data_IF_788067007357
#
_entry.id   IF_788067007357
#
_cell.length_a   1.000
_cell.length_b   1.000
_cell.length_c   1.000
_cell.angle_alpha   90.00
_cell.angle_beta   90.00
_cell.angle_gamma   90.00
#
_symmetry.space_group_name_H-M   'P 1'
#
loop_
_entity.id
_entity.type
_entity.pdbx_description
1 polymer ?
#
# COMPACT_ATOMS: atom_id res chain seq x y z
N UNK A 1 -6.59 1.61 14.17
CA UNK A 1 -5.96 2.81 12.77
C UNK A 1 -5.18 1.34 11.83
N UNK A 2 -5.37 1.59 10.47
CA UNK A 2 -4.92 0.81 9.28
C UNK A 2 -3.73 1.83 8.90
N UNK A 3 -2.37 0.94 9.28
CA UNK A 3 -1.05 1.54 8.67
C UNK A 3 -0.82 0.66 6.99
N UNK A 4 -0.74 1.67 6.21
CA UNK A 4 -0.47 1.15 4.78
C UNK A 4 1.45 0.98 4.82
N UNK A 5 2.28 -0.22 4.24
CA UNK A 5 3.34 0.53 4.14
C UNK A 5 3.32 -0.49 2.45
N UNK A 6 4.03 0.05 1.29
CA UNK A 6 3.88 -0.21 -0.25
C UNK A 6 5.27 -1.80 0.52
N UNK A 7 4.82 -2.55 -0.08
CA UNK A 7 6.26 -3.81 -0.87
C UNK A 7 6.26 -4.31 -1.87
N UNK A 8 6.88 -5.25 -1.54
CA UNK A 8 7.11 -6.33 -3.23
C UNK A 8 6.51 -7.44 -3.19
N UNK A 9 6.58 -8.40 -2.02
CA UNK A 9 5.91 -9.45 -1.60
C UNK A 9 4.48 -9.59 -1.09
N UNK A 10 4.70 -8.51 0.23
CA UNK A 10 3.72 -8.62 1.46
C UNK A 10 4.16 -9.11 2.31
N UNK A 11 3.63 -8.68 3.51
CA UNK A 11 4.20 -9.37 4.75
C UNK A 11 4.79 -8.50 5.59
N UNK A 12 4.96 -9.12 7.47
CA UNK A 12 5.95 -8.11 8.17
C UNK A 12 7.58 -8.50 7.51
N UNK A 13 7.85 -9.58 7.02
CA UNK A 13 9.23 -9.84 6.50
C UNK A 13 9.49 -9.05 5.81
N UNK A 14 8.61 -8.42 4.71
CA UNK A 14 9.14 -8.48 3.70
C UNK A 14 10.08 -6.82 3.48
N UNK A 15 10.65 -6.60 2.30
CA UNK A 15 10.83 -4.91 1.79
C UNK A 15 9.88 -3.83 1.32
N UNK A 16 10.28 -2.95 1.93
CA UNK A 16 9.67 -1.88 2.14
C UNK A 16 9.55 -1.40 -0.07
N UNK A 17 8.90 -0.98 -0.46
CA UNK A 17 8.72 -0.76 -1.69
C UNK A 17 9.26 1.06 -1.73
N UNK A 18 10.89 1.01 -2.36
CA UNK A 18 10.56 2.85 -2.26
C UNK A 18 9.72 3.69 -3.51
N UNK A 19 9.26 2.74 -4.34
CA UNK A 19 8.29 3.38 -5.46
C UNK A 19 7.08 2.99 -5.15
N UNK A 20 6.02 3.83 -4.10
CA UNK A 20 4.95 3.75 -4.04
C UNK A 20 3.95 3.22 -5.13
N UNK A 21 3.88 4.09 -6.30
CA UNK A 21 3.28 3.73 -7.35
C UNK A 21 3.18 2.02 -7.78
N UNK A 22 4.37 1.90 -8.10
CA UNK A 22 4.83 0.69 -8.86
C UNK A 22 5.42 -0.65 -7.50
N UNK A 23 4.93 -0.20 -6.39
CA UNK A 23 4.72 -1.48 -5.14
C UNK A 23 3.43 -2.41 -5.87
N UNK A 24 4.31 -3.97 -5.95
CA UNK A 24 3.48 -4.98 -6.35
C UNK A 24 2.45 -5.64 -5.13
N UNK A 25 2.41 -4.88 -4.22
CA UNK A 25 1.51 -5.36 -3.03
C UNK A 25 1.72 -3.90 -1.84
N UNK A 26 0.64 -4.18 -1.33
CA UNK A 26 0.70 -3.16 0.21
C UNK A 26 0.54 -4.22 1.09
N UNK A 27 1.33 -4.30 2.36
CA UNK A 27 1.12 -4.76 3.96
C UNK A 27 0.32 -3.41 4.46
N UNK A 28 -0.52 -4.23 5.19
CA UNK A 28 -1.14 -3.63 6.13
C UNK A 28 -1.54 -3.60 7.27
N UNK A 29 -1.23 -3.06 8.22
CA UNK A 29 -1.48 -3.23 9.75
C UNK A 29 -2.52 -2.80 10.19
N UNK A 30 -3.41 -3.24 11.24
CA UNK A 30 -4.33 -2.81 11.98
C UNK A 30 -3.87 -2.40 13.34
N UNK A 31 -3.29 -1.53 13.73
CA UNK A 31 -2.82 -1.18 15.31
C UNK A 31 -3.69 -1.13 16.31
N UNK A 32 -5.07 -1.68 16.11
CA UNK A 32 -5.81 -2.34 17.64
C UNK A 32 -6.07 -3.55 17.81
N UNK A 33 -6.41 -4.30 16.14
CA UNK A 33 -6.16 -5.85 16.58
C UNK A 33 -5.19 -6.89 16.14
N UNK A 34 -4.06 -5.57 16.03
CA UNK A 34 -2.99 -6.37 15.36
C UNK A 34 -2.95 -7.24 13.87
N UNK A 35 -3.65 -6.94 13.44
CA UNK A 35 -4.53 -7.81 12.44
C UNK A 35 -3.44 -7.63 11.26
N UNK A 36 -2.94 -8.23 10.27
CA UNK A 36 -1.72 -8.06 8.94
C UNK A 36 -2.16 -8.39 7.85
N UNK A 37 -2.57 -7.56 6.73
CA UNK A 37 -3.77 -8.28 5.60
C UNK A 37 -2.94 -7.80 4.20
N UNK A 38 -2.63 -8.37 3.01
CA UNK A 38 -1.90 -7.85 2.17
C UNK A 38 -2.24 -7.53 1.04
N UNK A 39 -2.43 -6.60 0.53
CA UNK A 39 -3.53 -6.47 -0.41
C UNK A 39 -2.46 -6.01 -2.04
N UNK A 40 -2.77 -6.99 -3.06
CA UNK A 40 -2.58 -6.67 -4.91
C UNK A 40 -2.28 -4.89 -5.21
N UNK A 41 -1.43 -4.68 -6.02
CA UNK A 41 -1.87 -3.01 -6.53
C UNK A 41 -2.35 -3.76 -7.81
N UNK A 42 -3.34 -3.34 -8.06
CA UNK A 42 -4.32 -3.28 -9.20
C UNK A 42 -4.66 -1.88 -9.50
N UNK A 43 -3.84 -1.20 -9.33
CA UNK A 43 -4.07 0.21 -10.21
C UNK A 43 -3.37 0.30 -11.69
N UNK A 44 -3.15 1.50 -12.45
CA UNK A 44 -3.03 1.81 -13.65
C UNK A 44 -1.48 1.13 -14.05
N UNK A 45 -0.62 1.55 -12.73
CA UNK A 45 0.56 0.69 -13.26
C UNK A 45 0.70 -0.59 -13.57
N UNK A 46 -0.17 -1.56 -13.32
CA UNK A 46 -0.73 -2.97 -13.29
C UNK A 46 -1.73 -3.24 -14.60
N UNK A 47 -1.88 -2.15 -14.92
CA UNK A 47 -3.05 -2.77 -15.95
C UNK A 47 -4.87 -2.78 -15.33
N UNK A 48 -5.00 -2.38 -14.44
CA UNK A 48 -6.08 -2.53 -13.86
C UNK A 48 -6.38 -0.73 -13.75
N UNK A 49 -7.53 -0.46 -12.46
CA UNK A 49 -8.08 1.27 -12.97
C UNK A 49 -7.71 1.72 -11.87
N UNK A 50 -7.61 3.19 -11.68
CA UNK A 50 -7.29 4.33 -10.59
C UNK A 50 -5.70 4.10 -10.26
N UNK A 51 -5.77 5.17 -9.05
CA UNK A 51 -4.29 5.27 -8.33
C UNK A 51 -4.43 4.28 -7.01
N UNK A 52 -3.11 4.00 -6.47
CA UNK A 52 -3.14 3.39 -5.54
C UNK A 52 -3.54 4.26 -4.21
N UNK A 53 -3.16 5.36 -3.90
CA UNK A 53 -3.88 5.98 -2.72
C UNK A 53 -5.59 5.60 -2.53
N UNK A 54 -6.01 5.80 -4.02
CA UNK A 54 -7.74 5.18 -4.14
C UNK A 54 -7.96 4.16 -3.52
N UNK A 55 -7.12 3.40 -4.22
CA UNK A 55 -7.24 1.27 -3.63
C UNK A 55 -6.78 1.32 -2.16
N UNK A 56 -6.39 2.15 -1.78
CA UNK A 56 -5.97 2.27 0.20
C UNK A 56 -7.32 3.10 0.49
N UNK A 57 -7.61 3.66 0.45
CA UNK A 57 -8.79 5.18 0.85
C UNK A 57 -9.65 3.54 0.35
N UNK A 58 -10.56 3.07 -0.42
CA UNK A 58 -11.57 2.06 -0.48
C UNK A 58 -11.73 1.09 0.95
N UNK A 59 -9.83 0.36 1.48
CA UNK A 59 -10.21 -0.41 2.18
C UNK A 59 -10.15 0.49 3.82
N UNK A 60 -10.04 1.87 3.92
CA UNK A 60 -9.67 2.20 4.98
C UNK A 60 -8.53 2.16 5.82
N UNK A 61 -7.54 2.84 4.37
CA UNK A 61 -6.22 2.90 5.05
C UNK A 61 -6.11 4.45 5.68
N UNK A 62 -6.09 4.45 6.95
CA UNK A 62 -5.43 6.00 7.43
C UNK A 62 -4.18 6.69 7.55
N UNK A 63 -3.17 5.64 7.27
CA UNK A 63 -1.80 6.31 7.24
C UNK A 63 -0.93 5.12 6.15
N UNK A 64 -0.41 5.99 5.58
CA UNK A 64 0.72 5.87 4.33
C UNK A 64 2.23 5.83 5.08
N UNK A 65 3.15 4.64 5.07
CA UNK A 65 4.38 4.92 5.45
C UNK A 65 5.04 4.29 4.05
N UNK A 66 5.68 5.14 3.55
CA UNK A 66 6.75 5.14 2.37
C UNK A 66 8.15 5.93 2.21
N UNK A 67 9.01 5.22 1.35
CA UNK A 67 10.19 5.77 1.59
C UNK A 67 10.34 7.32 0.64
N UNK A 68 9.21 6.83 -0.59
CA UNK A 68 9.08 8.19 -1.14
C UNK A 68 7.23 7.75 -1.93
N UNK A 69 6.74 9.12 -2.61
CA UNK A 69 5.77 9.15 -2.80
C UNK A 69 5.87 10.69 -4.10
N UNK A 70 5.66 9.93 -5.56
CA UNK A 70 5.63 10.97 -6.58
C UNK A 70 4.51 12.12 -6.10
N UNK A 71 4.69 13.45 -6.60
CA UNK A 71 3.50 14.25 -6.33
C UNK A 71 2.00 14.16 -7.23
N UNK A 72 2.14 12.84 -8.15
CA UNK A 72 0.36 12.58 -8.83
C UNK A 72 0.15 11.57 -7.99
N UNK A 73 0.60 11.43 -6.57
CA UNK A 73 -0.06 10.18 -5.68
C UNK A 73 -0.46 11.03 -4.46
N UNK A 74 -0.32 11.97 -4.05
CA UNK A 74 -0.79 13.00 -2.90
C UNK A 74 -1.99 13.16 -3.23
#
# INVERSE_FOLDING_TARGET
>A
MKVCVPSYKGGLDDFVCEHFGRATTFTIYDTETGEVSVVRNTSEHFGGFGKPPELLRKIGVDVIVCSGMGARAI
#
